data_IF_521272600147
#
_entry.id   IF_521272600147
#
_cell.length_a   1.000
_cell.length_b   1.000
_cell.length_c   1.000
_cell.angle_alpha   90.00
_cell.angle_beta   90.00
_cell.angle_gamma   90.00
#
_symmetry.space_group_name_H-M   'P 1'
#
loop_
_entity.id
_entity.type
_entity.pdbx_description
1 polymer ?
#
# COMPACT_ATOMS: atom_id res chain seq x y z
N UNK A 1 19.52 -23.65 -1.11
CA UNK A 1 20.00 -23.23 -0.03
C UNK A 1 20.13 -23.54 0.62
N UNK A 2 21.46 -24.55 0.95
CA UNK A 2 21.97 -25.41 2.10
C UNK A 2 22.57 -24.41 2.91
N UNK A 3 22.72 -23.45 2.66
CA UNK A 3 23.50 -22.45 3.44
C UNK A 3 23.22 -21.37 3.99
N UNK A 4 23.24 -21.77 5.32
CA UNK A 4 22.29 -20.32 6.65
C UNK A 4 22.34 -18.72 5.74
N UNK A 5 23.60 -18.46 5.79
CA UNK A 5 24.26 -16.81 4.97
C UNK A 5 23.24 -16.68 3.53
N UNK A 6 23.38 -17.83 3.04
CA UNK A 6 22.47 -17.70 1.51
C UNK A 6 20.85 -17.71 1.64
N UNK A 7 20.46 -18.34 2.60
CA UNK A 7 19.14 -18.16 3.17
C UNK A 7 18.74 -16.87 3.62
N UNK A 8 19.50 -16.37 4.83
CA UNK A 8 19.45 -15.05 4.82
C UNK A 8 19.24 -14.08 4.09
N UNK A 9 20.48 -13.47 3.18
CA UNK A 9 20.57 -12.67 2.06
C UNK A 9 19.47 -12.89 1.16
N UNK A 10 18.90 -14.25 0.68
CA UNK A 10 17.97 -14.72 0.03
C UNK A 10 16.85 -13.57 0.77
N UNK A 11 16.05 -14.09 2.13
CA UNK A 11 15.06 -13.44 2.88
C UNK A 11 15.37 -12.06 3.13
N UNK A 12 16.29 -11.31 3.47
CA UNK A 12 16.77 -10.25 3.32
C UNK A 12 16.37 -9.38 2.05
N UNK A 13 17.14 -9.82 0.87
CA UNK A 13 16.78 -9.66 -0.64
C UNK A 13 15.02 -9.32 -1.09
N UNK A 14 14.19 -10.17 -0.39
CA UNK A 14 12.59 -10.49 -0.39
C UNK A 14 12.07 -9.61 0.28
N UNK A 15 13.04 -9.35 0.99
CA UNK A 15 12.52 -8.03 2.33
C UNK A 15 12.07 -6.44 1.80
N UNK A 16 13.84 -6.40 1.11
CA UNK A 16 13.37 -4.96 0.42
C UNK A 16 13.06 -4.77 -0.70
N UNK A 17 11.75 -5.45 -1.10
CA UNK A 17 11.20 -5.45 -2.03
C UNK A 17 10.08 -5.01 -1.31
N UNK A 18 9.45 -5.30 -0.53
CA UNK A 18 8.28 -4.72 0.64
C UNK A 18 8.67 -3.09 0.53
N UNK A 19 9.91 -3.08 1.31
CA UNK A 19 10.44 -1.50 1.44
C UNK A 19 10.57 -0.64 0.09
N UNK A 20 10.73 -1.00 -0.68
CA UNK A 20 11.02 -0.63 -1.96
C UNK A 20 9.44 0.13 -2.79
N UNK A 21 8.62 -0.94 -2.04
CA UNK A 21 6.81 -0.51 -2.90
C UNK A 21 6.27 1.30 -1.78
N UNK A 22 6.96 0.24 -0.53
CA UNK A 22 6.68 1.62 0.44
C UNK A 22 6.98 3.08 0.20
N UNK A 23 8.40 2.65 0.13
CA UNK A 23 9.32 3.78 -0.06
C UNK A 23 9.29 4.53 -1.50
N UNK A 24 8.15 4.29 -2.06
CA UNK A 24 8.33 4.76 -3.90
C UNK A 24 7.58 6.15 -3.65
N UNK A 25 8.43 6.87 -4.43
CA UNK A 25 7.92 8.40 -4.05
C UNK A 25 6.38 8.03 -4.53
N UNK A 26 6.22 8.06 -6.01
CA UNK A 26 4.49 7.81 -6.61
C UNK A 26 3.59 6.46 -5.70
N UNK A 27 2.62 6.92 -5.85
CA UNK A 27 2.05 5.53 -4.97
C UNK A 27 1.89 4.84 -6.11
N UNK A 28 1.88 3.46 -5.02
CA UNK A 28 1.68 2.03 -5.62
C UNK A 28 0.16 1.25 -5.81
N UNK A 29 -0.73 1.08 -6.48
CA UNK A 29 -1.64 0.25 -6.53
C UNK A 29 -1.95 -1.11 -7.22
N UNK A 30 -2.01 -1.95 -6.28
CA UNK A 30 -2.22 -3.44 -6.47
C UNK A 30 -3.48 -3.43 -7.15
N UNK A 31 -3.30 -4.18 -8.34
CA UNK A 31 -4.49 -4.78 -9.14
C UNK A 31 -4.42 -6.11 -8.79
N UNK A 32 -5.50 -6.79 -8.09
CA UNK A 32 -5.11 -8.26 -8.06
C UNK A 32 -6.47 -9.26 -9.02
N UNK A 33 -6.06 -9.76 -10.12
CA UNK A 33 -6.55 -10.46 -10.65
C UNK A 33 -6.88 -11.91 -10.68
N UNK A 34 -6.71 -12.38 -9.65
CA UNK A 34 -6.81 -13.89 -9.14
C UNK A 34 -6.39 -14.30 -8.36
N UNK A 35 -5.63 -15.76 -7.78
CA UNK A 35 -5.23 -16.28 -6.69
C UNK A 35 -4.44 -15.57 -6.13
N UNK A 36 -4.15 -15.24 -5.00
CA UNK A 36 -2.88 -14.74 -4.31
C UNK A 36 -2.43 -15.25 -3.34
N UNK A 37 -1.56 -15.70 -3.12
CA UNK A 37 -0.96 -16.51 -2.06
C UNK A 37 0.57 -16.07 -1.36
N UNK A 38 0.96 -16.20 -0.20
CA UNK A 38 1.98 -16.18 0.34
C UNK A 38 2.52 -14.64 0.40
N UNK A 39 3.79 -14.85 -0.35
CA UNK A 39 4.54 -13.77 -0.28
C UNK A 39 3.52 -12.63 -1.43
N UNK A 40 2.92 -13.18 -2.19
CA UNK A 40 1.87 -12.49 -2.92
C UNK A 40 1.36 -11.45 -2.34
N UNK A 41 0.19 -11.86 -1.32
CA UNK A 41 -0.43 -10.95 -0.47
C UNK A 41 0.51 -10.43 0.56
N UNK A 42 1.49 -10.49 1.01
CA UNK A 42 2.48 -9.85 1.60
C UNK A 42 2.68 -8.03 0.61
N UNK A 43 3.08 -8.54 -0.29
CA UNK A 43 3.78 -7.90 -1.65
C UNK A 43 2.36 -6.78 -1.74
N UNK A 44 1.21 -7.71 -1.78
CA UNK A 44 -0.12 -6.56 -2.15
C UNK A 44 -0.49 -5.79 -0.66
N UNK A 45 -0.24 -6.12 0.37
CA UNK A 45 -0.32 -5.86 1.81
C UNK A 45 0.45 -4.38 1.92
N UNK A 46 1.75 -4.32 1.15
CA UNK A 46 2.54 -3.08 0.87
C UNK A 46 2.48 -1.88 -0.05
N UNK A 47 1.67 -2.73 -1.23
CA UNK A 47 0.76 -1.46 -1.62
C UNK A 47 0.05 -0.21 -1.40
N UNK A 48 0.01 1.27 -1.92
CA UNK A 48 -1.26 2.02 -1.08
C UNK A 48 -2.84 1.53 -1.11
N UNK A 49 -2.87 1.66 -2.45
CA UNK A 49 -4.30 1.06 -2.69
C UNK A 49 -4.34 -0.41 -3.10
N UNK A 50 -5.37 -1.17 -3.15
CA UNK A 50 -5.47 -2.16 -3.83
C UNK A 50 -7.40 -2.66 -3.78
N UNK A 51 -7.35 -3.07 -5.64
CA UNK A 51 -8.30 -3.21 -6.22
C UNK A 51 -8.28 -4.76 -6.44
N UNK A 52 -9.43 -5.69 -6.66
CA UNK A 52 -9.80 -6.97 -6.64
C UNK A 52 -10.73 -7.38 -7.70
N UNK A 53 -10.21 -8.41 -8.23
CA UNK A 53 -11.93 -8.94 -8.73
C UNK A 53 -11.90 -9.60 -8.34
N UNK A 54 -13.39 -9.76 -7.96
CA UNK A 54 -14.45 -10.68 -7.28
C UNK A 54 -13.99 -11.87 -7.32
N UNK A 55 -13.62 -12.49 -8.36
CA UNK A 55 -12.86 -14.34 -8.21
C UNK A 55 -11.73 -14.29 -7.27
N UNK A 56 -10.82 -12.88 -7.14
CA UNK A 56 -9.88 -13.49 -6.56
C UNK A 56 -10.03 -14.15 -5.27
N UNK A 57 -8.91 -14.80 -4.76
CA UNK A 57 -8.54 -15.63 -3.75
C UNK A 57 -7.57 -15.16 -3.11
N UNK A 58 -7.28 -15.24 -1.42
CA UNK A 58 -5.99 -14.28 -0.79
C UNK A 58 -5.52 -15.80 -0.17
N UNK A 59 -4.61 -16.14 0.56
CA UNK A 59 -3.94 -17.67 1.46
C UNK A 59 -2.45 -17.02 2.02
N UNK A 60 -2.81 -16.84 3.74
CA UNK A 60 -1.68 -16.97 3.80
C UNK A 60 -0.60 -18.35 3.99
N UNK A 61 -0.71 -18.80 3.00
CA UNK A 61 0.30 -20.35 2.97
C UNK A 61 1.84 -20.85 3.39
N UNK A 62 2.10 -19.99 3.96
CA UNK A 62 3.38 -20.22 4.80
C UNK A 62 3.35 -21.37 5.70
N UNK A 63 2.52 -21.11 6.59
CA UNK A 63 2.24 -22.63 7.64
C UNK A 63 2.17 -24.09 6.64
N UNK A 64 1.75 -23.81 5.83
CA UNK A 64 1.41 -25.10 5.13
C UNK A 64 2.59 -25.94 4.42
N UNK A 65 3.59 -24.96 4.45
CA UNK A 65 5.25 -25.53 4.33
C UNK A 65 6.53 -25.12 5.16
N UNK A 66 5.70 -25.30 6.31
CA UNK A 66 6.86 -25.20 8.20
C UNK A 66 7.22 -24.03 7.77
N UNK A 67 6.61 -22.90 7.26
CA UNK A 67 7.46 -20.95 7.13
C UNK A 67 6.58 -19.86 7.98
N UNK A 68 7.21 -19.39 8.37
CA UNK A 68 6.92 -17.85 9.29
C UNK A 68 6.75 -16.95 7.93
N UNK A 69 5.76 -15.85 7.77
CA UNK A 69 5.37 -15.07 6.23
C UNK A 69 6.48 -14.42 6.54
N UNK A 70 7.14 -14.00 5.14
CA UNK A 70 8.38 -13.10 4.84
C UNK A 70 7.58 -12.25 3.98
N UNK A 71 8.66 -11.19 3.37
CA UNK A 71 7.98 -9.65 2.84
C UNK A 71 7.41 -8.70 4.33
N UNK A 72 7.53 -8.74 4.88
CA UNK A 72 6.99 -7.80 6.17
C UNK A 72 5.29 -8.16 6.28
N UNK A 73 5.19 -9.70 5.62
CA UNK A 73 3.77 -10.20 5.97
C UNK A 73 2.83 -10.04 7.08
N UNK A 74 3.41 -10.34 8.14
CA UNK A 74 3.28 -10.26 9.86
C UNK A 74 3.19 -9.66 10.35
N UNK A 75 4.11 -8.18 9.79
CA UNK A 75 3.57 -6.72 10.49
C UNK A 75 2.29 -6.19 9.57
N UNK A 76 2.79 -6.27 8.14
CA UNK A 76 1.55 -5.58 7.44
C UNK A 76 0.40 -5.96 7.39
N UNK A 77 0.08 -7.45 7.68
CA UNK A 77 -1.12 -8.02 7.92
C UNK A 77 -1.48 -7.47 9.41
N UNK A 78 -0.90 -7.51 10.10
CA UNK A 78 -1.55 -6.95 12.13
C UNK A 78 -2.04 -5.68 11.82
N UNK A 79 -1.32 -5.13 11.07
CA UNK A 79 -1.77 -3.69 11.15
C UNK A 79 -2.87 -3.66 10.29
N UNK A 80 -3.11 -4.38 9.20
CA UNK A 80 -4.08 -3.69 8.02
C UNK A 80 -5.37 -4.77 9.12
N UNK A 81 -5.46 -5.63 9.46
CA UNK A 81 -6.62 -6.55 10.17
C UNK A 81 -6.97 -6.68 11.61
N UNK A 82 -5.56 -6.31 12.47
CA UNK A 82 -5.49 -6.14 13.48
C UNK A 82 -5.12 -7.56 13.98
N UNK A 83 -4.53 -8.06 15.30
CA UNK A 83 -3.53 -8.92 15.43
C UNK A 83 -4.32 -10.57 15.61
N UNK A 84 -5.33 -10.32 16.15
CA UNK A 84 -6.03 -11.68 16.02
C UNK A 84 -6.49 -12.32 14.56
N UNK A 85 -7.38 -11.41 13.93
CA UNK A 85 -7.63 -11.81 12.61
C UNK A 85 -6.37 -12.04 11.89
N UNK A 86 -5.23 -11.62 12.14
CA UNK A 86 -3.93 -11.99 11.29
C UNK A 86 -3.55 -13.23 12.16
N UNK A 87 -3.50 -13.63 13.07
CA UNK A 87 -3.01 -14.69 13.73
C UNK A 87 -3.90 -15.92 13.18
N UNK A 88 -5.46 -15.62 13.26
CA UNK A 88 -5.68 -16.97 12.73
C UNK A 88 -5.60 -17.15 10.79
N UNK A 89 -5.79 -15.83 10.22
CA UNK A 89 -5.55 -16.13 8.86
C UNK A 89 -4.08 -16.64 8.24
N UNK A 90 -2.97 -16.63 9.51
CA UNK A 90 -1.66 -16.99 9.65
C UNK A 90 -0.95 -18.27 10.11
N UNK A 91 -2.12 -18.72 10.98
CA UNK A 91 -2.39 -20.03 11.38
C UNK A 91 -2.63 -21.49 10.90
N UNK A 92 -4.06 -20.77 10.09
CA UNK A 92 -4.92 -21.28 9.71
C UNK A 92 -4.58 -21.82 8.06
N UNK A 93 -4.33 -20.69 7.44
CA UNK A 93 -4.01 -20.80 6.10
C UNK A 93 -5.51 -21.31 5.07
N UNK A 94 -6.72 -20.57 6.12
CA UNK A 94 -7.79 -20.35 5.58
C UNK A 94 -7.52 -19.38 3.55
N UNK A 95 -8.35 -19.88 3.11
CA UNK A 95 -8.64 -18.85 1.61
C UNK A 95 -9.46 -17.96 1.68
N UNK A 96 -9.84 -16.88 1.66
CA UNK A 96 -10.52 -15.86 1.73
C UNK A 96 -10.84 -15.28 0.52
N UNK A 97 -12.12 -14.93 0.47
CA UNK A 97 -12.81 -14.06 -0.80
C UNK A 97 -12.04 -12.60 -1.02
N UNK A 98 -12.72 -12.16 -1.96
CA UNK A 98 -12.23 -10.65 -2.27
C UNK A 98 -13.29 -10.21 -1.69
N UNK A 99 -14.47 -10.53 -1.39
CA UNK A 99 -15.43 -9.92 -0.67
C UNK A 99 -14.90 -10.06 0.96
N UNK A 100 -14.50 -10.88 1.68
CA UNK A 100 -13.76 -11.18 2.85
C UNK A 100 -13.00 -9.86 2.87
N UNK A 101 -11.63 -9.89 2.30
CA UNK A 101 -10.35 -9.13 1.95
C UNK A 101 -10.89 -7.45 1.90
N UNK A 102 -12.32 -7.49 1.22
CA UNK A 102 -12.63 -5.98 1.56
C UNK A 102 -13.16 -5.57 2.76
N UNK A 103 -14.07 -6.53 3.46
CA UNK A 103 -13.94 -6.08 4.69
C UNK A 103 -13.17 -6.21 6.17
N UNK A 104 -11.97 -6.82 5.50
CA UNK A 104 -10.54 -7.02 6.40
C UNK A 104 -9.61 -5.62 5.86
N UNK A 105 -10.58 -4.90 5.40
CA UNK A 105 -9.80 -3.75 4.76
C UNK A 105 -8.04 -3.78 3.94
N UNK A 106 -7.96 -5.61 3.34
CA UNK A 106 -6.90 -5.53 2.51
C UNK A 106 -6.89 -5.40 1.12
N UNK A 107 -8.24 -5.31 0.94
CA UNK A 107 -8.61 -4.88 -0.30
C UNK A 107 -9.69 -4.01 0.00
N UNK A 108 -9.25 -2.44 -0.74
CA UNK A 108 -10.39 -1.07 -1.03
C UNK A 108 -11.38 -1.39 -1.75
N UNK A 109 -11.44 -1.89 -3.18
CA UNK A 109 -12.11 -1.64 -4.39
C UNK A 109 -12.50 -3.24 -4.82
N UNK A 110 -13.74 -3.88 -4.80
CA UNK A 110 -13.88 -5.02 -5.38
C UNK A 110 -14.50 -4.48 -6.56
N UNK A 111 -13.96 -5.63 -8.19
CA UNK A 111 -14.82 -5.32 -9.15
C UNK A 111 -14.74 -6.81 -9.93
N UNK A 112 -15.92 -6.56 -10.52
CA UNK A 112 -16.20 -7.61 -11.98
C UNK A 112 -14.67 -7.74 -12.37
N UNK A 113 -14.49 -8.88 -12.76
CA UNK A 113 -13.38 -9.25 -13.82
C UNK A 113 -12.91 -8.63 -15.23
N UNK A 114 -14.11 -7.75 -15.64
CA UNK A 114 -14.16 -6.90 -17.32
C UNK A 114 -13.70 -5.75 -16.43
N UNK A 115 -14.09 -4.67 -15.19
CA UNK A 115 -14.34 -3.86 -14.92
C UNK A 115 -12.78 -3.42 -14.06
N UNK A 116 -12.39 -4.47 -13.57
CA UNK A 116 -10.93 -4.08 -12.82
C UNK A 116 -10.08 -3.54 -13.09
N UNK A 117 -10.04 -3.45 -14.64
CA UNK A 117 -8.64 -2.89 -15.27
C UNK A 117 -9.27 -0.83 -15.39
N UNK A 118 -10.19 -1.48 -15.74
CA UNK A 118 -10.67 0.04 -16.19
C UNK A 118 -11.28 0.93 -14.84
N UNK A 119 -11.61 0.75 -13.77
CA UNK A 119 -12.09 0.99 -12.22
C UNK A 119 -10.42 1.49 -12.12
N UNK A 120 -9.88 0.78 -11.87
CA UNK A 120 -8.22 0.45 -11.87
C UNK A 120 -7.43 2.00 -11.92
N UNK A 121 -7.88 1.90 -13.24
CA UNK A 121 -7.01 3.11 -14.02
C UNK A 121 -7.77 4.24 -13.96
N UNK A 122 -9.40 4.39 -13.22
CA UNK A 122 -9.61 5.62 -12.77
C UNK A 122 -9.35 6.46 -11.87
N UNK A 123 -9.01 5.20 -11.36
CA UNK A 123 -8.24 5.82 -9.57
C UNK A 123 -6.86 6.21 -9.53
N UNK A 124 -5.72 5.39 -9.95
CA UNK A 124 -4.43 5.77 -11.05
C UNK A 124 -4.50 7.14 -11.72
N UNK A 125 -5.42 7.36 -12.47
CA UNK A 125 -5.50 8.62 -13.11
C UNK A 125 -6.34 9.55 -12.49
N UNK A 126 -7.11 9.50 -11.53
CA UNK A 126 -7.22 10.43 -10.61
C UNK A 126 -5.87 11.05 -9.55
N UNK A 127 -5.25 10.24 -8.93
CA UNK A 127 -4.12 10.51 -8.34
C UNK A 127 -3.61 10.91 -8.95
N UNK A 128 -2.78 10.67 -10.09
CA UNK A 128 -1.99 11.81 -11.27
C UNK A 128 -2.19 13.18 -11.41
N UNK A 129 -3.56 13.16 -10.97
CA UNK A 129 -4.24 14.93 -11.46
C UNK A 129 -3.60 15.57 -10.05
N UNK A 130 -3.12 14.74 -8.94
CA UNK A 130 -2.98 15.73 -7.54
C UNK A 130 -1.90 16.04 -7.72
N UNK A 131 -1.57 17.04 -6.93
CA UNK A 131 0.26 17.19 -6.65
C UNK A 131 1.13 16.22 -6.29
N UNK A 132 2.27 16.05 -6.78
CA UNK A 132 2.81 14.99 -6.79
C UNK A 132 3.80 15.22 -5.55
N UNK A 133 4.51 15.90 -5.18
CA UNK A 133 5.28 16.56 -4.14
C UNK A 133 4.33 16.07 -2.88
N UNK A 134 3.45 16.88 -2.59
CA UNK A 134 1.81 16.80 -1.28
C UNK A 134 1.47 15.18 -1.35
N UNK A 135 1.29 14.42 -2.40
CA UNK A 135 1.57 13.18 -2.58
C UNK A 135 2.26 12.06 -1.65
N UNK A 136 3.45 12.23 -2.65
CA UNK A 136 4.90 11.93 -2.06
C UNK A 136 5.38 11.84 -0.26
N UNK A 137 5.10 13.15 0.43
CA UNK A 137 4.96 13.49 1.56
C UNK A 137 4.21 12.67 2.07
N UNK A 138 2.60 12.89 1.56
CA UNK A 138 1.62 11.72 2.75
C UNK A 138 1.77 10.71 3.30
N UNK A 139 2.16 9.77 1.49
CA UNK A 139 2.70 8.56 1.68
C UNK A 139 4.07 7.88 2.42
N UNK A 140 5.25 9.58 2.15
CA UNK A 140 5.78 9.03 3.32
C UNK A 140 6.02 9.20 4.92
N UNK A 141 5.11 10.21 5.20
CA UNK A 141 4.65 10.15 6.63
C UNK A 141 3.58 9.31 6.88
N UNK A 142 2.68 8.70 6.12
CA UNK A 142 1.64 7.73 6.91
C UNK A 142 2.51 6.41 6.69
N UNK A 143 3.57 6.04 5.74
CA UNK A 143 4.27 4.75 6.00
C UNK A 143 5.46 4.76 6.94
N UNK A 144 5.41 5.74 8.10
CA UNK A 144 6.56 6.18 8.97
C UNK A 144 5.99 5.78 10.49
N UNK A 145 6.40 5.22 11.17
CA UNK A 145 5.76 5.02 12.70
C UNK A 145 6.84 6.30 13.61
N UNK A 146 5.71 6.97 14.30
CA UNK A 146 6.13 7.79 15.30
C UNK A 146 5.27 7.63 16.74
N UNK A 147 6.54 7.74 17.53
CA UNK A 147 6.38 7.37 18.88
C UNK A 147 5.21 8.05 19.60
N UNK A 148 4.45 9.13 19.32
CA UNK A 148 3.46 10.00 19.97
C UNK A 148 3.33 11.05 18.63
N UNK A 149 1.87 11.93 18.87
CA UNK A 149 1.40 12.81 17.95
C UNK A 149 2.70 14.32 18.04
N UNK A 150 3.28 14.43 18.71
CA UNK A 150 4.25 15.30 18.92
C UNK A 150 4.94 15.24 17.79
N UNK A 151 5.74 14.32 17.52
CA UNK A 151 6.97 14.13 16.84
C UNK A 151 5.81 13.82 15.27
N UNK A 152 5.16 13.31 14.92
CA UNK A 152 3.68 13.57 13.80
C UNK A 152 3.98 14.94 13.22
N UNK A 153 3.54 15.79 14.61
CA UNK A 153 2.99 17.14 14.44
C UNK A 153 4.42 18.06 14.17
N UNK A 154 5.38 17.47 14.59
CA UNK A 154 6.44 18.69 14.43
C UNK A 154 7.57 18.35 13.13
N UNK A 155 7.03 16.81 12.41
CA UNK A 155 7.17 16.58 11.01
C UNK A 155 6.17 17.07 9.60
N UNK A 156 4.79 16.94 10.34
CA UNK A 156 3.84 17.73 9.38
C UNK A 156 3.91 18.80 9.65
N UNK A 157 4.70 20.03 10.36
CA UNK A 157 4.94 21.26 10.14
C UNK A 157 6.10 21.44 9.31
N UNK A 158 7.23 21.12 9.07
CA UNK A 158 8.29 21.00 8.45
C UNK A 158 7.87 20.44 6.89
N UNK A 159 6.99 19.53 6.64
CA UNK A 159 6.34 19.32 5.40
C UNK A 159 5.75 20.06 4.55
N UNK A 160 4.35 20.69 5.52
CA UNK A 160 3.53 21.77 4.93
C UNK A 160 4.36 22.83 4.42
N UNK A 161 5.15 23.26 5.74
CA UNK A 161 5.85 24.38 5.19
C UNK A 161 6.72 24.30 3.45
N UNK A 162 7.35 23.29 3.71
CA UNK A 162 7.72 22.80 2.09
C UNK A 162 6.63 23.02 1.06
N UNK A 163 5.41 22.42 1.18
CA UNK A 163 4.49 22.55 0.41
C UNK A 163 3.97 23.47 0.13
N UNK A 164 4.12 24.25 1.22
CA UNK A 164 3.03 26.23 0.91
C UNK A 164 4.02 26.44 0.47
N UNK A 165 5.70 26.53 0.48
CA UNK A 165 6.16 27.18 -0.78
C UNK A 165 6.67 26.56 -2.35
N UNK A 166 5.58 25.52 -3.00
CA UNK A 166 5.75 24.83 -4.01
C UNK A 166 4.96 25.76 -5.25
N UNK A 167 5.29 25.97 -6.55
CA UNK A 167 4.42 26.46 -7.51
C UNK A 167 2.81 25.73 -7.38
N UNK A 168 3.12 24.10 -7.18
CA UNK A 168 2.05 23.50 -7.49
C UNK A 168 0.41 24.00 -6.40
N UNK A 169 1.24 24.33 -5.26
CA UNK A 169 0.33 25.31 -3.98
C UNK A 169 0.10 26.34 -4.43
N UNK A 170 1.07 27.09 -5.31
CA UNK A 170 0.53 28.45 -5.61
C UNK A 170 -1.16 28.10 -6.80
N UNK A 171 -0.79 27.70 -7.57
CA UNK A 171 -1.62 26.66 -8.82
C UNK A 171 -2.81 26.52 -8.40
N UNK A 172 -2.87 25.22 -6.87
CA UNK A 172 -3.66 24.45 -6.82
C UNK A 172 -4.71 26.22 -5.94
N UNK A 173 -4.09 27.05 -4.98
CA UNK A 173 -4.74 28.12 -4.57
C UNK A 173 -5.33 29.17 -5.34
N UNK A 174 -5.05 29.39 -6.86
CA UNK A 174 -5.54 30.03 -7.96
C UNK A 174 -6.67 29.30 -8.75
N UNK A 175 -6.42 28.02 -9.05
CA UNK A 175 -7.61 27.23 -9.47
C UNK A 175 -8.97 27.17 -8.96
N UNK A 176 -8.61 26.93 -7.00
CA UNK A 176 -9.80 26.95 -6.37
C UNK A 176 -10.15 28.21 -6.71
N UNK A 177 -9.60 29.28 -6.60
CA UNK A 177 -10.69 30.51 -6.61
C UNK A 177 -11.30 30.64 -7.89
N UNK A 178 -10.35 30.26 -8.97
CA UNK A 178 -10.91 30.32 -10.23
C UNK A 178 -12.03 29.19 -10.95
N UNK A 179 -12.13 28.15 -9.98
CA UNK A 179 -13.11 27.22 -10.13
C UNK A 179 -12.69 26.28 -11.24
N UNK A 180 -11.40 26.09 -11.48
CA UNK A 180 -11.06 25.20 -12.63
C UNK A 180 -10.55 24.36 -12.17
N UNK A 181 -9.62 23.39 -12.68
CA UNK A 181 -9.09 22.23 -12.76
C UNK A 181 -7.49 22.67 -12.41
N UNK A 182 -6.70 22.39 -11.47
CA UNK A 182 -5.64 22.53 -11.35
C UNK A 182 -4.30 22.15 -12.26
N UNK A 183 -3.38 22.51 -12.40
CA UNK A 183 -2.35 22.34 -13.60
C UNK A 183 -1.26 21.82 -12.89
N UNK A 184 -0.83 20.52 -11.94
CA UNK A 184 0.24 20.54 -11.43
C UNK A 184 1.69 19.79 -11.92
N UNK A 185 2.71 20.30 -11.50
CA UNK A 185 3.71 19.90 -12.18
C UNK A 185 5.26 19.17 -11.44
N UNK A 186 4.82 19.09 -10.04
CA UNK A 186 5.62 18.82 -8.80
C UNK A 186 7.10 19.50 -8.42
N UNK A 187 6.69 20.65 -8.76
CA UNK A 187 7.64 22.14 -8.61
C UNK A 187 7.10 23.17 -7.48
#
# INVERSE_FOLDING_TARGET
LNDDKKRKAFIERVGEMTLKLRNCAKPVIGMINGVTAGAGVNLMLACDIVCSSEDAKFIQSFVNVGLVPDCGGMYLLKETVGLQKAKELMFTADVISAQEAEKLKMVMHVYTKEDLKIETEKIAQKIAQGAPMAIMYMKKMLNKSYANLKDFLDEEALVQTFCLGTEDCKEGILAFKQKRQPNFQGK
#
